data_IF_449311169493
#
_entry.id   IF_449311169493
#
_cell.length_a   1.000
_cell.length_b   1.000
_cell.length_c   1.000
_cell.angle_alpha   90.00
_cell.angle_beta   90.00
_cell.angle_gamma   90.00
#
_symmetry.space_group_name_H-M   'P 1'
#
loop_
_entity.id
_entity.type
_entity.pdbx_description
1 polymer ?
#
# COMPACT_ATOMS: atom_id res chain seq x y z
N UNK A 1 -16.72 -8.47 -8.85
CA UNK A 1 -17.36 -8.68 -7.78
C UNK A 1 -17.20 -10.21 -6.93
N UNK A 2 -16.51 -11.10 -7.59
CA UNK A 2 -16.18 -12.44 -7.23
C UNK A 2 -14.59 -12.18 -7.21
N UNK A 3 -13.90 -11.33 -7.71
CA UNK A 3 -12.47 -11.43 -7.49
C UNK A 3 -11.73 -10.48 -6.31
N UNK A 4 -12.90 -10.01 -5.87
CA UNK A 4 -12.32 -8.72 -4.66
C UNK A 4 -13.18 -9.66 -3.65
N UNK A 5 -14.38 -10.21 -3.37
CA UNK A 5 -14.48 -11.42 -2.75
C UNK A 5 -13.58 -12.21 -2.18
N UNK A 6 -13.06 -13.30 -3.03
CA UNK A 6 -12.17 -14.14 -2.83
C UNK A 6 -10.72 -13.76 -2.19
N UNK A 7 -10.33 -12.39 -2.16
CA UNK A 7 -9.00 -12.18 -1.97
C UNK A 7 -9.46 -11.91 -0.24
N UNK A 8 -10.65 -11.30 -0.19
CA UNK A 8 -11.15 -10.75 1.20
C UNK A 8 -11.26 -11.82 1.92
N UNK A 9 -12.28 -13.03 1.93
CA UNK A 9 -11.76 -14.17 2.19
C UNK A 9 -10.88 -14.84 2.73
N UNK A 10 -10.06 -15.18 1.90
CA UNK A 10 -8.36 -15.24 2.30
C UNK A 10 -7.77 -14.53 3.78
N UNK A 11 -8.08 -12.86 3.10
CA UNK A 11 -7.20 -12.18 4.25
C UNK A 11 -8.31 -12.49 5.25
N UNK A 12 -9.43 -12.86 5.53
CA UNK A 12 -10.22 -12.68 6.46
C UNK A 12 -9.87 -13.79 7.67
N UNK A 13 -9.65 -15.42 6.46
CA UNK A 13 -9.08 -16.41 7.64
C UNK A 13 -7.79 -15.86 8.04
N UNK A 14 -6.94 -15.39 7.41
CA UNK A 14 -5.04 -15.72 7.84
C UNK A 14 -5.64 -14.44 8.99
N UNK A 15 -6.80 -13.17 8.82
CA UNK A 15 -6.66 -12.42 9.92
C UNK A 15 -7.51 -13.10 11.27
N UNK A 16 -8.03 -14.06 11.30
CA UNK A 16 -8.45 -15.11 12.49
C UNK A 16 -7.47 -16.39 13.12
N UNK A 17 -6.70 -16.29 12.10
CA UNK A 17 -5.03 -17.47 12.66
C UNK A 17 -4.80 -16.70 13.33
N UNK A 18 -3.76 -15.63 13.13
CA UNK A 18 -3.23 -14.50 13.15
C UNK A 18 -3.62 -13.93 14.90
N UNK A 19 -5.21 -13.63 14.68
CA UNK A 19 -5.77 -13.26 16.03
C UNK A 19 -6.03 -14.24 17.31
N UNK A 20 -5.51 -15.32 16.71
CA UNK A 20 -5.58 -16.88 17.99
C UNK A 20 -4.31 -16.85 18.47
N UNK A 21 -3.50 -16.41 17.93
CA UNK A 21 -1.83 -16.60 18.18
C UNK A 21 -1.19 -14.89 19.17
N UNK A 22 -1.73 -13.62 18.17
CA UNK A 22 -1.41 -12.43 18.49
C UNK A 22 -2.42 -11.82 19.54
N UNK A 23 -1.86 -11.14 20.41
CA UNK A 23 -2.04 -10.22 21.32
C UNK A 23 -3.15 -8.76 20.59
N UNK A 24 -4.27 -8.62 21.10
CA UNK A 24 -5.04 -7.65 20.60
C UNK A 24 -4.29 -6.39 20.22
N UNK A 25 -3.42 -5.85 21.27
CA UNK A 25 -2.65 -4.83 21.49
C UNK A 25 -1.65 -4.73 20.02
N UNK A 26 -1.32 -5.80 19.65
CA UNK A 26 -0.23 -5.81 18.59
C UNK A 26 -1.10 -5.29 17.50
N UNK A 27 -2.11 -5.69 16.96
CA UNK A 27 -3.20 -4.98 16.34
C UNK A 27 -3.48 -3.98 16.47
N UNK A 28 -3.58 -3.36 17.34
CA UNK A 28 -3.76 -1.61 18.20
C UNK A 28 -2.87 -1.24 17.16
N UNK A 29 -1.36 -1.63 17.75
CA UNK A 29 -0.12 -0.65 17.34
C UNK A 29 -0.37 -0.46 15.78
N UNK A 30 -0.57 -1.76 14.94
CA UNK A 30 -0.80 -1.51 13.24
C UNK A 30 -2.13 -0.62 12.95
N UNK A 31 -3.21 -0.65 13.57
CA UNK A 31 -4.22 0.15 13.52
C UNK A 31 -3.78 1.77 13.74
N UNK A 32 -2.92 2.47 14.45
CA UNK A 32 -2.50 3.41 14.94
C UNK A 32 -1.87 4.18 13.77
N UNK A 33 -1.06 3.37 13.07
CA UNK A 33 -0.27 3.32 12.09
C UNK A 33 -0.54 3.67 10.23
N UNK A 34 -1.70 2.38 10.17
CA UNK A 34 -2.35 2.57 9.26
C UNK A 34 -2.93 3.40 8.21
N UNK A 35 -3.73 4.64 9.52
CA UNK A 35 -3.83 6.15 8.80
C UNK A 35 -2.71 6.64 7.70
N UNK A 36 -1.36 6.90 8.32
CA UNK A 36 -0.41 7.54 8.13
C UNK A 36 -0.03 6.49 6.78
N UNK A 37 0.01 5.69 6.72
CA UNK A 37 0.71 4.44 5.49
C UNK A 37 -0.49 4.61 4.69
N UNK A 38 -1.73 4.47 4.22
CA UNK A 38 -2.98 4.84 3.54
C UNK A 38 -3.52 5.97 3.06
N UNK A 39 -2.87 6.81 3.84
CA UNK A 39 -2.90 8.53 3.14
C UNK A 39 -1.71 8.59 2.35
N UNK A 40 -0.68 8.17 2.45
CA UNK A 40 1.21 8.12 2.08
C UNK A 40 0.64 7.00 0.49
N UNK A 41 -0.19 6.14 0.92
CA UNK A 41 -0.39 5.47 -0.50
C UNK A 41 -1.47 6.06 -1.47
N UNK A 42 -2.23 6.88 -1.04
CA UNK A 42 -3.41 7.57 -1.50
C UNK A 42 -2.73 9.01 -2.89
N UNK A 43 -1.55 9.15 -1.38
CA UNK A 43 -0.69 10.42 -2.27
C UNK A 43 0.41 9.59 -3.16
N UNK A 44 0.80 8.68 -3.08
CA UNK A 44 1.56 7.86 -4.08
C UNK A 44 0.78 7.75 -5.49
N UNK A 45 -0.27 7.46 -5.44
CA UNK A 45 -1.10 7.28 -6.95
C UNK A 45 -1.79 8.63 -7.20
N UNK A 46 -1.46 9.74 -6.30
CA UNK A 46 -1.83 10.61 -6.97
C UNK A 46 -2.75 11.22 -7.69
N UNK A 47 -4.08 10.08 -7.75
CA UNK A 47 -5.35 9.81 -8.67
C UNK A 47 -4.88 9.61 -10.18
N UNK A 48 -3.29 9.00 -10.64
CA UNK A 48 -2.89 9.06 -11.97
C UNK A 48 -2.88 7.18 -12.31
N UNK A 49 -3.48 6.64 -11.76
CA UNK A 49 -4.17 5.46 -11.83
C UNK A 49 -5.22 5.77 -12.84
N UNK A 50 -6.83 6.74 -11.87
CA UNK A 50 -8.21 6.93 -12.72
C UNK A 50 -7.47 8.04 -14.17
N UNK A 51 -6.44 8.59 -13.93
CA UNK A 51 -6.13 9.48 -15.16
C UNK A 51 -5.37 8.75 -16.26
N UNK A 52 -4.98 7.34 -16.65
CA UNK A 52 -3.99 6.38 -17.34
C UNK A 52 -5.32 5.80 -17.30
N UNK A 53 -6.52 5.37 -16.63
CA UNK A 53 -7.48 4.21 -17.22
C UNK A 53 -8.63 4.91 -17.89
N UNK A 54 -8.86 6.38 -18.00
CA UNK A 54 -9.40 7.26 -18.82
C UNK A 54 -8.87 8.09 -20.08
N UNK A 55 -8.04 7.90 -19.81
CA UNK A 55 -6.85 8.13 -21.32
C UNK A 55 -7.24 7.34 -22.27
N UNK A 56 -7.93 7.16 -23.23
CA UNK A 56 -8.11 6.51 -24.29
C UNK A 56 -7.40 5.67 -24.67
N UNK A 57 -6.62 5.92 -25.82
CA UNK A 57 -4.82 4.89 -25.59
C UNK A 57 -3.85 5.73 -25.30
N UNK A 58 -3.43 5.89 -24.49
CA UNK A 58 -2.24 6.35 -23.64
C UNK A 58 -1.02 5.12 -24.07
N UNK A 59 -0.33 6.08 -24.26
CA UNK A 59 1.27 5.62 -24.70
C UNK A 59 2.37 4.88 -23.82
N UNK A 60 3.51 4.30 -24.23
CA UNK A 60 4.52 4.11 -23.81
C UNK A 60 5.23 5.65 -22.62
N UNK A 61 4.78 6.82 -23.47
CA UNK A 61 5.51 7.88 -22.71
C UNK A 61 4.59 8.23 -21.36
N UNK A 62 2.91 8.05 -21.47
CA UNK A 62 2.27 7.91 -20.74
C UNK A 62 2.29 7.55 -19.26
N UNK A 63 2.83 6.40 -19.42
CA UNK A 63 2.96 5.40 -18.32
C UNK A 63 4.18 5.47 -17.88
N UNK A 64 5.80 5.80 -18.46
CA UNK A 64 6.38 6.05 -17.86
C UNK A 64 6.61 7.23 -17.27
N UNK A 65 6.07 8.22 -17.92
CA UNK A 65 5.73 9.54 -16.57
C UNK A 65 5.07 9.63 -15.44
N UNK A 66 4.06 8.79 -15.72
CA UNK A 66 3.52 8.32 -14.17
C UNK A 66 3.99 7.47 -13.74
N UNK A 67 4.83 6.71 -13.88
CA UNK A 67 5.66 5.65 -13.19
C UNK A 67 6.81 6.59 -12.83
N UNK A 68 7.33 7.36 -13.45
CA UNK A 68 8.16 8.17 -12.24
C UNK A 68 8.26 9.14 -11.19
N UNK A 69 6.94 9.53 -11.27
CA UNK A 69 6.23 10.87 -10.91
C UNK A 69 6.05 9.81 -9.61
N UNK A 70 5.26 8.73 -9.42
CA UNK A 70 5.02 7.75 -8.42
C UNK A 70 6.00 7.10 -8.17
N UNK A 71 7.39 6.98 -8.05
CA UNK A 71 8.35 6.28 -7.46
C UNK A 71 8.87 7.27 -6.80
N UNK A 72 9.02 8.49 -7.54
CA UNK A 72 9.78 9.86 -6.80
C UNK A 72 8.74 10.18 -5.78
N UNK A 73 7.32 10.58 -5.74
CA UNK A 73 6.50 10.42 -4.97
C UNK A 73 6.38 9.58 -3.69
N UNK A 74 6.46 8.20 -4.07
CA UNK A 74 7.03 7.41 -3.08
C UNK A 74 7.84 7.12 -2.28
N UNK A 75 9.22 7.54 -2.69
CA UNK A 75 10.46 7.78 -2.06
C UNK A 75 10.70 9.00 -1.11
N UNK A 76 9.72 9.95 -1.73
CA UNK A 76 10.06 11.13 -0.68
C UNK A 76 9.13 10.96 0.52
N UNK A 77 7.76 10.48 0.39
CA UNK A 77 6.75 9.94 1.11
C UNK A 77 7.32 8.71 2.34
N UNK A 78 7.90 8.41 1.71
CA UNK A 78 8.88 7.06 2.74
C UNK A 78 9.48 8.01 3.73
N UNK A 79 10.86 8.97 2.82
CA UNK A 79 11.46 9.47 3.53
C UNK A 79 10.87 10.75 4.93
N UNK A 80 9.82 11.82 4.17
CA UNK A 80 9.30 11.95 5.51
C UNK A 80 8.29 11.19 6.16
N UNK A 81 8.10 10.24 5.69
CA UNK A 81 7.32 9.31 7.15
C UNK A 81 8.57 8.84 7.79
N UNK A 82 9.51 8.49 7.81
CA UNK A 82 10.79 7.53 8.79
C UNK A 82 11.53 9.33 9.32
N UNK A 83 11.02 10.11 8.80
CA UNK A 83 11.57 11.28 9.93
C UNK A 83 10.26 11.89 10.84
N UNK A 84 8.82 11.53 10.22
CA UNK A 84 8.03 11.67 11.10
C UNK A 84 7.91 10.99 11.88
N UNK A 85 8.33 9.78 12.10
CA UNK A 85 8.24 8.08 13.07
C UNK A 85 8.58 8.91 14.44
N UNK A 86 9.36 9.51 14.75
CA UNK A 86 9.51 9.43 16.00
C UNK A 86 8.34 10.47 16.94
N UNK A 87 7.98 11.67 16.03
CA UNK A 87 7.05 12.20 16.21
C UNK A 87 5.74 11.35 16.12
N UNK A 88 5.38 10.69 15.50
CA UNK A 88 4.23 9.96 16.02
C UNK A 88 4.05 8.98 17.04
N UNK A 89 5.63 8.64 17.21
CA UNK A 89 5.38 7.82 18.66
C UNK A 89 5.27 8.29 19.56
N UNK A 90 6.14 9.78 19.90
CA UNK A 90 5.72 10.51 21.11
C UNK A 90 4.45 11.07 20.98
N UNK A 91 3.74 11.07 19.62
CA UNK A 91 2.11 11.16 20.13
C UNK A 91 0.95 10.38 20.46
N UNK A 92 1.78 9.57 20.08
CA UNK A 92 1.04 7.57 21.10
C UNK A 92 1.68 6.99 22.06
N UNK A 93 2.60 7.91 22.61
CA UNK A 93 4.04 7.23 23.65
C UNK A 93 3.67 5.88 23.73
N UNK A 94 4.00 5.70 22.38
CA UNK A 94 4.40 4.14 22.11
C UNK A 94 6.09 3.83 21.40
N UNK A 95 7.15 3.67 21.79
CA UNK A 95 8.41 3.72 21.42
C UNK A 95 8.76 2.79 19.74
N UNK A 96 8.01 1.71 19.75
CA UNK A 96 8.29 0.38 19.12
C UNK A 96 7.71 1.02 17.75
N UNK A 97 6.50 2.09 17.66
CA UNK A 97 5.96 2.28 16.60
C UNK A 97 7.22 3.68 15.44
N UNK A 98 8.22 3.89 15.97
CA UNK A 98 9.24 4.09 15.10
C UNK A 98 9.86 3.20 14.47
N UNK A 99 9.79 1.69 14.96
CA UNK A 99 10.66 0.69 13.72
C UNK A 99 9.61 0.45 13.12
N UNK A 100 8.54 0.08 13.74
CA UNK A 100 7.24 -0.42 12.57
C UNK A 100 6.72 0.75 11.63
N UNK A 101 7.16 2.33 11.80
CA UNK A 101 6.55 2.87 10.49
C UNK A 101 7.54 3.10 9.95
N UNK A 102 9.06 2.84 9.80
CA UNK A 102 10.10 2.40 9.02
C UNK A 102 10.11 1.72 7.89
N UNK A 103 9.72 0.71 8.97
CA UNK A 103 9.66 -0.28 8.28
C UNK A 103 8.72 -0.60 6.85
N UNK A 104 7.26 -0.44 7.72
CA UNK A 104 5.74 -0.39 6.81
C UNK A 104 6.49 0.59 5.85
N UNK A 105 6.58 1.84 6.02
CA UNK A 105 6.99 2.74 4.83
C UNK A 105 7.39 1.90 3.70
N UNK A 106 8.42 1.05 3.33
CA UNK A 106 8.97 0.67 2.72
C UNK A 106 8.02 0.20 1.50
N UNK A 107 6.80 -0.30 2.20
CA UNK A 107 5.10 -0.99 1.51
C UNK A 107 5.51 0.59 0.26
N UNK A 108 5.63 1.55 0.26
CA UNK A 108 4.84 2.82 -0.37
C UNK A 108 6.08 2.56 -1.61
N UNK A 109 7.52 1.94 -1.33
CA UNK A 109 8.38 1.95 -2.57
C UNK A 109 7.49 0.55 -3.45
N UNK A 110 7.08 0.03 -2.87
CA UNK A 110 6.48 -2.00 -3.68
C UNK A 110 5.73 -1.03 -4.45
N UNK A 111 4.42 0.02 -3.62
CA UNK A 111 3.39 0.08 -4.40
C UNK A 111 3.60 0.88 -5.94
N UNK A 112 4.60 2.07 -5.30
CA UNK A 112 5.40 3.45 -6.54
C UNK A 112 5.80 2.22 -8.06
N UNK A 113 6.72 0.86 -7.35
CA UNK A 113 7.06 0.21 -8.11
C UNK A 113 5.59 -0.69 -8.98
N UNK A 114 4.96 -1.21 -8.58
CA UNK A 114 3.82 -1.94 -9.00
C UNK A 114 2.38 -1.21 -9.16
N UNK A 115 2.33 0.34 -9.25
CA UNK A 115 0.91 0.43 -9.59
C UNK A 115 0.77 0.41 -10.54
N UNK A 116 1.80 0.98 -11.76
CA UNK A 116 1.56 1.13 -13.26
C UNK A 116 1.01 -0.34 -14.05
N UNK A 117 2.15 -1.03 -13.69
CA UNK A 117 1.66 -2.45 -14.12
C UNK A 117 0.09 -3.28 -13.95
N UNK A 118 0.01 -2.65 -12.64
CA UNK A 118 -1.48 -2.97 -12.18
C UNK A 118 -2.55 -2.55 -12.73
N UNK A 119 -2.03 -0.81 -13.39
CA UNK A 119 -2.92 -0.12 -13.78
C UNK A 119 -3.41 -0.88 -15.87
N UNK A 120 -2.51 -1.49 -16.13
CA UNK A 120 -2.39 -1.67 -17.69
C UNK A 120 -2.99 -3.10 -17.43
N UNK A 121 -3.27 -3.93 -16.25
CA UNK A 121 -3.87 -4.82 -16.17
C UNK A 121 -5.46 -4.66 -16.05
N UNK A 122 -5.62 -3.39 -15.41
CA UNK A 122 -7.10 -3.33 -15.03
C UNK A 122 -7.04 -2.67 -16.34
N UNK A 123 -7.12 -1.81 -17.04
CA UNK A 123 -6.84 -0.83 -18.76
C UNK A 123 -7.63 -2.05 -19.44
N UNK A 124 -6.48 -3.24 -19.19
CA UNK A 124 -6.64 -4.53 -20.67
C UNK A 124 -7.88 -5.60 -19.57
N UNK A 125 -8.59 -4.89 -18.81
CA UNK A 125 -9.83 -6.04 -18.16
C UNK A 125 -9.43 -7.17 -17.98
N UNK A 126 -7.67 -7.48 -17.55
CA UNK A 126 -7.21 -8.58 -17.15
C UNK A 126 -6.86 -8.98 -15.74
N UNK A 127 -8.31 -8.90 -15.16
CA UNK A 127 -8.95 -9.46 -13.78
C UNK A 127 -8.29 -10.42 -13.13
N UNK A 128 -8.56 -11.65 -13.98
CA UNK A 128 -8.52 -12.93 -13.97
C UNK A 128 -6.87 -13.29 -13.53
N UNK A 129 -6.30 -12.36 -14.46
CA UNK A 129 -4.64 -12.46 -13.93
C UNK A 129 -4.22 -12.18 -12.70
N UNK A 130 -4.80 -10.39 -12.66
CA UNK A 130 -4.65 -9.88 -11.36
C UNK A 130 -4.81 -10.79 -10.12
N UNK A 131 -5.90 -11.13 -10.39
CA UNK A 131 -6.46 -12.29 -9.20
C UNK A 131 -5.74 -12.79 -8.50
N UNK A 132 -5.48 -13.60 -9.86
CA UNK A 132 -4.16 -14.88 -9.30
C UNK A 132 -2.68 -14.55 -8.83
N UNK A 133 -2.49 -13.13 -9.40
CA UNK A 133 -1.30 -12.44 -8.89
C UNK A 133 -1.10 -11.92 -7.14
N UNK A 134 -2.29 -11.68 -6.95
CA UNK A 134 -2.74 -11.06 -5.83
C UNK A 134 -2.92 -12.39 -4.77
N UNK A 135 -3.60 -13.62 -5.18
CA UNK A 135 -3.68 -14.61 -4.15
C UNK A 135 -2.67 -15.60 -4.01
N UNK A 136 -1.82 -15.11 -5.00
CA UNK A 136 -0.49 -16.18 -4.85
C UNK A 136 0.17 -15.07 -3.56
N UNK A 137 0.60 -14.46 -4.03
CA UNK A 137 1.50 -12.63 -3.07
C UNK A 137 0.51 -13.16 -1.77
N UNK A 138 -0.43 -13.35 -1.54
CA UNK A 138 -1.36 -13.39 0.10
C UNK A 138 -1.22 -14.68 0.74
N UNK A 139 -1.12 -15.60 -0.21
CA UNK A 139 -0.68 -16.86 0.44
C UNK A 139 0.79 -17.15 1.04
N UNK A 140 1.62 -16.72 0.20
CA UNK A 140 3.48 -16.79 0.86
C UNK A 140 2.68 -15.51 1.61
N UNK A 141 2.42 -14.56 2.20
CA UNK A 141 2.63 -13.54 2.89
C UNK A 141 1.82 -13.99 3.86
N UNK A 142 0.60 -15.11 4.37
CA UNK A 142 0.38 -15.52 5.10
C UNK A 142 1.52 -16.52 5.95
N UNK A 143 1.91 -17.72 5.10
CA UNK A 143 2.82 -18.72 5.44
C UNK A 143 3.96 -18.15 6.19
N UNK A 144 4.40 -17.12 5.44
CA UNK A 144 5.21 -16.22 6.53
C UNK A 144 5.18 -15.83 7.98
N UNK A 145 4.23 -14.93 7.77
CA UNK A 145 3.48 -14.34 8.76
C UNK A 145 2.89 -14.97 10.31
N UNK A 146 2.17 -16.13 9.16
CA UNK A 146 1.66 -17.25 10.52
C UNK A 146 3.26 -18.07 11.34
N UNK A 147 3.87 -18.41 10.04
CA UNK A 147 5.03 -18.91 10.86
C UNK A 147 6.36 -17.94 11.73
N UNK A 148 5.92 -16.80 11.01
CA UNK A 148 6.64 -15.74 12.27
C UNK A 148 5.71 -15.77 14.22
N UNK A 149 4.35 -15.35 13.52
CA UNK A 149 3.76 -15.14 14.61
C UNK A 149 4.11 -16.59 15.97
N UNK A 150 3.51 -17.74 15.29
CA UNK A 150 3.78 -19.07 16.08
C UNK A 150 5.36 -19.07 16.71
N UNK A 151 6.45 -18.26 15.98
CA UNK A 151 7.81 -18.23 16.87
C UNK A 151 7.85 -16.93 17.70
N UNK A 152 7.17 -16.24 18.37
CA UNK A 152 6.87 -15.63 18.67
C UNK A 152 7.04 -13.81 18.21
N UNK A 153 7.71 -13.61 17.64
CA UNK A 153 7.67 -12.34 16.34
C UNK A 153 6.95 -11.33 16.99
N UNK A 154 5.68 -11.50 17.39
CA UNK A 154 4.71 -10.79 17.50
C UNK A 154 4.19 -9.69 17.00
N UNK A 155 4.46 -8.61 16.75
CA UNK A 155 3.42 -7.40 16.04
C UNK A 155 4.46 -7.42 15.08
N UNK A 156 5.75 -8.38 14.87
CA UNK A 156 6.42 -8.10 13.37
C UNK A 156 5.37 -9.02 12.40
N UNK A 157 5.03 -10.15 12.82
CA UNK A 157 4.44 -11.13 11.74
C UNK A 157 3.37 -10.16 11.09
N UNK A 158 2.60 -9.20 11.42
CA UNK A 158 2.08 -8.16 10.74
C UNK A 158 2.34 -7.57 9.68
N UNK A 159 3.56 -6.81 10.17
CA UNK A 159 4.62 -6.29 9.55
C UNK A 159 5.36 -7.24 8.21
N UNK A 160 5.57 -8.42 8.98
CA UNK A 160 6.05 -9.28 7.80
C UNK A 160 5.03 -9.43 6.52
N UNK A 161 3.37 -9.77 6.82
CA UNK A 161 2.47 -10.17 6.27
C UNK A 161 2.26 -9.36 5.05
N UNK A 162 2.26 -7.67 5.40
CA UNK A 162 1.97 -6.46 4.54
C UNK A 162 3.42 -6.47 3.35
N UNK A 163 4.56 -6.86 4.01
CA UNK A 163 5.61 -6.33 3.16
C UNK A 163 6.34 -7.43 2.53
N UNK A 164 5.75 -8.67 2.67
CA UNK A 164 6.05 -10.21 1.76
C UNK A 164 4.90 -9.93 0.65
N UNK A 165 3.76 -9.93 0.99
CA UNK A 165 2.67 -9.25 0.19
C UNK A 165 3.44 -8.54 -0.90
N UNK A 166 3.39 -7.14 -0.19
CA UNK A 166 3.42 -6.05 -1.77
C UNK A 166 5.09 -6.30 -1.95
N UNK A 167 5.83 -6.98 -1.49
CA UNK A 167 6.89 -7.42 -2.29
C UNK A 167 6.70 -8.29 -3.62
N UNK A 168 6.26 -9.52 -2.79
CA UNK A 168 5.87 -10.40 -3.99
C UNK A 168 5.23 -10.35 -5.00
N UNK A 169 3.86 -8.98 -5.18
CA UNK A 169 2.96 -8.67 -5.48
C UNK A 169 3.39 -7.67 -6.59
N UNK A 170 4.79 -7.04 -6.08
CA UNK A 170 5.52 -6.07 -6.97
C UNK A 170 6.38 -7.32 -8.42
N UNK A 171 6.95 -8.08 -7.31
CA UNK A 171 7.95 -8.98 -8.46
C UNK A 171 7.44 -9.64 -9.46
N UNK A 172 6.06 -10.55 -8.85
CA UNK A 172 5.01 -11.15 -9.96
C UNK A 172 4.34 -10.09 -11.30
N UNK A 173 4.14 -8.85 -10.89
CA UNK A 173 3.18 -7.74 -11.94
C UNK A 173 4.49 -7.37 -12.49
N UNK A 174 5.83 -7.18 -12.61
CA UNK A 174 6.85 -6.63 -13.25
C UNK A 174 7.64 -8.20 -14.32
N UNK A 175 7.25 -9.35 -13.81
CA UNK A 175 7.37 -10.60 -14.25
C UNK A 175 6.43 -10.59 -16.07
N UNK A 176 5.21 -10.60 -15.11
CA UNK A 176 4.05 -10.77 -16.33
C UNK A 176 3.95 -9.69 -16.92
N UNK A 177 4.10 -8.20 -16.48
CA UNK A 177 3.73 -7.22 -17.51
C UNK A 177 4.85 -7.15 -18.73
N UNK A 178 6.10 -7.33 -18.26
CA UNK A 178 7.46 -7.75 -19.15
C UNK A 178 7.60 -5.82 -19.64
N UNK A 179 6.94 -4.82 -18.74
CA UNK A 179 7.00 -3.59 -19.70
C UNK A 179 7.94 -2.69 -19.05
N UNK A 180 8.42 -2.54 -19.48
CA UNK A 180 10.47 -1.35 -19.19
C UNK A 180 9.79 -0.17 -19.34
N UNK A 181 10.22 1.14 -18.30
CA UNK A 181 9.80 2.51 -18.82
C UNK A 181 11.05 2.87 -19.75
N UNK A 182 11.01 3.75 -20.31
CA UNK A 182 11.26 4.19 -21.64
C UNK A 182 12.60 5.30 -20.86
N UNK A 183 12.25 5.53 -19.65
CA UNK A 183 13.12 6.92 -18.53
C UNK A 183 13.59 7.78 -19.31
N UNK A 184 12.07 8.09 -19.91
CA UNK A 184 11.69 9.66 -21.19
C UNK A 184 10.84 10.10 -19.71
N UNK A 185 10.37 11.39 -19.52
CA UNK A 185 9.47 11.94 -19.10
C UNK A 185 9.52 13.12 -19.58
N UNK A 186 7.98 13.25 -19.83
CA UNK A 186 7.38 14.27 -20.21
C UNK A 186 6.26 15.41 -19.63
N UNK A 187 6.55 16.33 -19.48
CA UNK A 187 6.27 17.61 -18.92
C UNK A 187 4.83 17.75 -19.23
N UNK A 188 4.38 17.88 -20.44
CA UNK A 188 3.08 17.80 -21.02
C UNK A 188 1.87 16.77 -20.30
N UNK A 189 2.64 15.61 -20.36
CA UNK A 189 1.67 14.50 -20.25
C UNK A 189 1.56 14.09 -18.20
N UNK A 190 2.39 15.06 -18.14
CA UNK A 190 2.33 14.87 -16.33
C UNK A 190 1.52 15.76 -16.15
N UNK A 191 1.84 17.35 -16.86
CA UNK A 191 0.54 18.27 -16.56
C UNK A 191 -0.60 17.89 -16.37
N UNK A 192 -0.61 17.14 -17.71
CA UNK A 192 -2.39 16.69 -18.19
C UNK A 192 -3.07 15.54 -17.16
N UNK A 193 -2.00 14.78 -16.88
CA UNK A 193 -2.20 13.06 -15.74
C UNK A 193 -2.88 13.94 -14.46
N UNK A 194 -1.75 14.91 -14.17
CA UNK A 194 -1.92 15.72 -12.85
C UNK A 194 -2.80 16.61 -12.82
N UNK A 195 -3.56 17.42 -12.86
CA UNK A 195 -4.63 18.22 -13.36
C UNK A 195 -5.79 17.63 -12.79
N UNK A 196 -6.10 16.30 -13.73
CA UNK A 196 -6.91 15.25 -13.58
C UNK A 196 -7.09 14.80 -12.30
N UNK A 197 -5.64 13.86 -11.77
CA UNK A 197 -5.26 13.15 -10.79
C UNK A 197 -5.75 13.79 -9.47
N UNK A 198 -4.94 15.17 -9.19
CA UNK A 198 -5.16 15.72 -8.38
C UNK A 198 -6.37 15.89 -6.71
N UNK A 199 -7.39 16.18 -7.67
CA UNK A 199 -8.70 16.35 -7.47
C UNK A 199 -9.63 15.04 -6.47
N UNK A 200 -8.91 13.93 -7.53
CA UNK A 200 -9.23 12.39 -7.06
C UNK A 200 -8.67 12.14 -5.66
N UNK A 201 -7.21 12.75 -5.57
CA UNK A 201 -6.33 12.57 -4.53
C UNK A 201 -6.57 12.84 -3.00
N UNK A 202 -7.14 14.52 -3.49
CA UNK A 202 -7.89 15.05 -2.20
C UNK A 202 -8.58 14.19 -1.72
N UNK A 203 -9.94 14.06 -2.48
CA UNK A 203 -11.41 13.50 -1.73
C UNK A 203 -10.64 12.48 -1.38
N UNK A 204 -9.81 11.27 -1.89
CA UNK A 204 -9.22 10.03 -1.17
C UNK A 204 -8.47 10.01 -0.47
N UNK A 205 -8.25 11.07 0.40
CA UNK A 205 -7.29 11.79 1.27
C UNK A 205 -8.44 11.90 2.43
N UNK A 206 -8.92 13.12 2.06
CA UNK A 206 -10.15 13.27 2.89
C UNK A 206 -11.36 12.20 3.28
N UNK A 207 -11.48 11.22 2.89
CA UNK A 207 -12.20 10.27 2.80
C UNK A 207 -11.33 8.97 3.75
N UNK A 208 -10.28 8.70 3.27
CA UNK A 208 -9.42 7.97 3.75
C UNK A 208 -9.42 8.84 5.82
N UNK A 209 -9.15 10.10 5.88
CA UNK A 209 -8.85 10.69 7.42
C UNK A 209 -10.05 10.83 7.84
N UNK A 210 -11.21 10.41 6.90
CA UNK A 210 -12.80 10.26 7.99
C UNK A 210 -13.10 9.10 8.54
N UNK A 211 -12.70 8.18 7.48
CA UNK A 211 -13.07 6.51 7.56
C UNK A 211 -12.12 6.09 8.91
N UNK A 212 -10.76 6.70 9.06
CA UNK A 212 -9.73 6.28 9.90
C UNK A 212 -9.85 7.57 11.27
N UNK A 213 -10.75 8.21 11.43
CA UNK A 213 -10.66 9.32 12.52
C UNK A 213 -10.64 8.44 14.07
N UNK A 214 -11.87 7.38 13.85
CA UNK A 214 -11.87 6.60 14.90
C UNK A 214 -10.50 5.57 15.67
N UNK A 215 -9.48 5.49 14.66
CA UNK A 215 -8.64 4.85 14.82
C UNK A 215 -7.48 5.92 15.70
N UNK A 216 -7.33 6.96 15.55
CA UNK A 216 -7.10 7.53 15.72
C UNK A 216 -6.98 8.24 17.46
N UNK A 217 -8.42 8.20 17.37
CA UNK A 217 -9.00 8.59 18.88
C UNK A 217 -8.66 7.75 19.60
N UNK A 218 -9.25 6.31 19.43
CA UNK A 218 -8.94 5.03 19.94
C UNK A 218 -7.57 4.53 20.49
N UNK A 219 -6.47 5.09 19.66
CA UNK A 219 -4.93 4.45 19.79
C UNK A 219 -4.61 5.97 20.41
N UNK A 220 -5.15 7.08 20.71
CA UNK A 220 -4.59 7.80 21.57
C UNK A 220 -5.29 8.08 22.81
N UNK A 221 -6.35 7.60 23.08
CA UNK A 221 -7.54 7.61 24.44
C UNK A 221 -7.15 6.36 25.13
N UNK A 222 -7.47 5.50 24.28
CA UNK A 222 -7.64 4.06 24.99
C UNK A 222 -6.11 3.70 24.43
N UNK A 223 -5.05 3.40 25.09
CA UNK A 223 -3.72 3.19 25.56
C UNK A 223 -4.05 1.47 24.50
N UNK A 224 -3.50 0.96 23.97
CA UNK A 224 -3.57 -0.41 24.12
C UNK A 224 -2.91 -0.89 25.33
N UNK A 225 -3.71 -1.46 26.19
CA UNK A 225 -3.38 -1.75 27.95
C UNK A 225 -3.89 -3.14 28.04
#
# INVERSE_FOLDING_TARGET
FMIQGGTQVINFVVTIVLARILLPEQFGLIGMIAIFIEISKGLVDGGFVSSLIRTKDPDNLDYTTVFIVNIITAIVLYVILFFLAPFISVFYQNEVLINLIRVLGLNLIFNGFSIVQSTKLNKSLQFKTQFKLQVLSLIFSAIVSVWMAYNGYGVWSLVAKELVFGFIATVQLWCYAKWIPSFKFDIEKFKYHFNFGYKLSLNVILNTFFTNLYNIIIGKYFSAS
#
